data_IF_995911759483
#
_entry.id   IF_995911759483
#
_cell.length_a   1.000
_cell.length_b   1.000
_cell.length_c   1.000
_cell.angle_alpha   90.00
_cell.angle_beta   90.00
_cell.angle_gamma   90.00
#
_symmetry.space_group_name_H-M   'P 1'
#
loop_
_entity.id
_entity.type
_entity.pdbx_description
1 polymer ?
#
# COMPACT_ATOMS: atom_id res chain seq x y z
N UNK A 1 9.76 7.99 -63.79
CA UNK A 1 10.26 7.04 -62.81
C UNK A 1 10.12 7.99 -61.86
N UNK A 2 9.51 7.98 -60.56
CA UNK A 2 9.68 8.80 -59.60
C UNK A 2 9.82 7.51 -58.21
N UNK A 3 11.35 7.59 -57.53
CA UNK A 3 11.86 7.52 -57.07
C UNK A 3 11.21 7.86 -55.50
N UNK A 4 10.52 6.98 -54.61
CA UNK A 4 9.66 7.48 -53.61
C UNK A 4 11.00 7.06 -51.99
N UNK A 5 11.23 8.14 -51.55
CA UNK A 5 12.38 7.47 -50.52
C UNK A 5 11.50 6.70 -48.87
N UNK A 6 11.80 5.68 -48.69
CA UNK A 6 11.28 4.50 -47.67
C UNK A 6 11.45 4.94 -46.40
N UNK A 7 10.93 6.29 -46.09
CA UNK A 7 11.38 6.42 -44.34
C UNK A 7 11.02 5.37 -43.31
N UNK A 8 12.02 5.28 -43.20
CA UNK A 8 12.32 3.90 -42.01
C UNK A 8 11.87 4.36 -40.53
N UNK A 9 10.42 4.64 -40.08
CA UNK A 9 10.06 5.11 -38.71
C UNK A 9 10.59 3.92 -38.01
N UNK A 10 11.44 4.24 -37.69
CA UNK A 10 12.43 3.45 -35.96
C UNK A 10 11.40 3.74 -35.09
N UNK A 11 10.26 2.90 -34.35
CA UNK A 11 9.71 2.94 -33.25
C UNK A 11 11.09 2.89 -31.98
N UNK A 12 11.42 3.74 -31.05
CA UNK A 12 11.52 3.70 -30.06
C UNK A 12 11.10 2.96 -29.44
N UNK A 13 10.93 1.45 -28.58
CA UNK A 13 10.70 0.90 -27.31
C UNK A 13 11.20 1.34 -26.45
N UNK A 14 10.81 2.09 -25.50
CA UNK A 14 10.83 2.54 -24.21
C UNK A 14 11.17 0.81 -23.61
N UNK A 15 12.28 0.77 -23.05
CA UNK A 15 12.49 -0.13 -22.59
C UNK A 15 12.03 -0.61 -20.35
N UNK A 16 11.36 -1.54 -20.11
CA UNK A 16 10.66 -1.11 -19.01
C UNK A 16 12.09 -1.42 -17.91
N UNK A 17 12.83 -1.62 -18.12
CA UNK A 17 13.97 -1.33 -16.98
C UNK A 17 13.98 -0.25 -16.23
N UNK A 18 13.19 0.67 -16.39
CA UNK A 18 13.74 2.04 -16.16
C UNK A 18 12.14 2.38 -14.99
N UNK A 19 11.18 1.66 -14.97
CA UNK A 19 9.81 1.37 -14.42
C UNK A 19 10.20 0.44 -13.16
N UNK A 20 11.17 -0.37 -13.69
CA UNK A 20 11.10 -2.05 -12.90
C UNK A 20 11.81 -1.31 -11.58
N UNK A 21 13.04 -0.33 -11.70
CA UNK A 21 14.15 0.34 -11.07
C UNK A 21 13.21 1.51 -10.00
N UNK A 22 12.69 2.43 -10.73
CA UNK A 22 11.92 3.19 -9.80
C UNK A 22 10.96 2.59 -8.84
N UNK A 23 10.04 1.03 -9.28
CA UNK A 23 9.39 0.81 -8.37
C UNK A 23 10.33 0.71 -7.10
N UNK A 24 11.22 -0.68 -7.68
CA UNK A 24 12.16 -1.20 -6.36
C UNK A 24 12.52 0.16 -5.38
N UNK A 25 13.26 1.14 -5.81
CA UNK A 25 13.37 2.37 -4.95
C UNK A 25 12.45 2.91 -3.88
N UNK A 26 10.96 2.83 -4.55
CA UNK A 26 9.80 3.21 -4.18
C UNK A 26 9.52 2.34 -2.83
N UNK A 27 9.50 0.92 -3.20
CA UNK A 27 9.38 0.06 -1.77
C UNK A 27 10.33 0.08 -1.32
N UNK A 28 11.78 0.27 -1.28
CA UNK A 28 12.65 0.14 -0.14
C UNK A 28 12.71 1.24 0.00
N UNK A 29 12.38 2.49 -0.42
CA UNK A 29 12.25 3.90 0.80
C UNK A 29 10.93 3.75 1.69
N UNK A 30 9.64 2.99 1.29
CA UNK A 30 8.79 2.74 1.63
C UNK A 30 9.09 1.70 3.28
N UNK A 31 9.67 0.37 2.87
CA UNK A 31 9.97 -0.43 3.55
C UNK A 31 10.95 0.34 5.14
N UNK A 32 11.93 1.24 4.83
CA UNK A 32 12.59 2.01 5.60
C UNK A 32 11.59 3.00 6.73
N UNK A 33 10.25 3.86 6.04
CA UNK A 33 9.56 4.75 6.92
C UNK A 33 8.62 3.73 7.13
N UNK A 34 8.19 2.86 6.78
CA UNK A 34 7.37 1.14 7.52
C UNK A 34 7.99 1.45 8.66
N UNK A 35 9.33 0.96 8.53
CA UNK A 35 10.21 0.06 10.19
C UNK A 35 10.09 1.47 11.33
N UNK A 36 10.21 2.60 10.94
CA UNK A 36 10.68 3.94 11.72
C UNK A 36 8.91 4.11 12.17
N UNK A 37 7.84 4.36 11.71
CA UNK A 37 6.44 4.58 11.39
C UNK A 37 5.78 3.42 12.48
N UNK A 38 5.63 2.43 11.99
CA UNK A 38 5.00 1.59 11.46
C UNK A 38 5.17 0.49 12.59
N UNK A 39 6.22 -0.33 12.43
CA UNK A 39 7.24 -1.54 13.14
C UNK A 39 7.35 -1.57 14.30
N UNK A 40 7.35 -0.38 15.54
CA UNK A 40 6.92 -0.37 16.60
C UNK A 40 5.88 -0.73 17.02
N UNK A 41 4.16 -0.74 16.48
CA UNK A 41 3.27 -1.60 16.85
C UNK A 41 3.13 -2.77 15.95
N UNK A 42 3.46 -2.20 14.42
CA UNK A 42 3.04 -3.60 13.68
C UNK A 42 3.79 -4.41 13.20
N UNK A 43 3.81 -5.90 13.11
CA UNK A 43 4.64 -6.75 12.49
C UNK A 43 4.40 -7.05 11.00
N UNK A 44 5.50 -7.21 10.88
CA UNK A 44 4.60 -7.46 8.43
C UNK A 44 4.00 -9.26 8.97
N UNK A 45 4.17 -9.57 9.25
CA UNK A 45 3.64 -10.97 8.92
C UNK A 45 3.27 -11.71 10.30
N UNK A 46 2.30 -12.74 10.50
CA UNK A 46 2.14 -13.12 11.99
C UNK A 46 2.84 -14.27 12.43
N UNK A 47 4.38 -14.03 11.88
CA UNK A 47 5.81 -14.84 12.54
C UNK A 47 6.31 -14.26 13.70
N UNK A 48 6.28 -12.95 13.68
CA UNK A 48 6.16 -11.98 14.70
C UNK A 48 5.35 -11.10 15.60
N UNK A 49 5.09 -11.45 16.94
CA UNK A 49 4.49 -11.01 17.91
C UNK A 49 3.90 -9.61 17.65
N UNK A 50 3.12 -8.56 17.55
CA UNK A 50 3.11 -7.27 17.56
C UNK A 50 2.16 -7.10 18.83
N UNK A 51 1.86 -5.36 18.95
CA UNK A 51 0.40 -4.96 20.00
C UNK A 51 -0.66 -5.37 18.86
N UNK A 52 0.08 -4.24 17.20
CA UNK A 52 -1.30 -4.08 16.85
C UNK A 52 -1.58 -5.76 15.24
N UNK A 53 -2.62 -5.87 14.83
CA UNK A 53 -2.68 -6.78 13.83
C UNK A 53 -0.98 -6.96 12.68
N UNK A 54 -1.20 -7.69 12.11
CA UNK A 54 0.25 -7.58 11.09
C UNK A 54 -0.13 -6.82 9.75
N UNK A 55 0.23 -6.38 9.36
CA UNK A 55 0.01 -5.58 8.06
C UNK A 55 0.42 -5.86 6.28
N UNK A 56 0.56 -7.88 6.71
CA UNK A 56 0.79 -8.28 5.16
C UNK A 56 -0.56 -8.44 4.73
N UNK A 57 -1.42 -8.40 3.43
CA UNK A 57 -2.23 -8.62 2.96
C UNK A 57 -3.20 -7.30 3.31
N UNK A 58 -2.26 -6.04 4.26
CA UNK A 58 -3.97 -5.27 4.39
C UNK A 58 -4.71 -4.43 3.33
N UNK A 59 -3.76 -3.96 1.76
CA UNK A 59 -4.38 -3.43 1.13
C UNK A 59 -5.60 -4.53 0.64
N UNK A 60 -6.76 -3.90 0.46
CA UNK A 60 -8.19 -4.19 0.25
C UNK A 60 -8.68 -5.42 0.79
N UNK A 61 -8.39 -5.35 2.32
CA UNK A 61 -8.72 -6.29 3.25
C UNK A 61 -9.61 -5.71 4.09
N UNK A 62 -10.89 -6.17 4.36
CA UNK A 62 -11.98 -5.66 5.47
C UNK A 62 -11.26 -5.28 6.76
N UNK A 63 -11.64 -3.91 7.05
CA UNK A 63 -11.24 -3.54 8.47
C UNK A 63 -11.89 -4.47 9.47
N UNK A 64 -11.18 -4.67 10.70
CA UNK A 64 -11.90 -5.37 11.57
C UNK A 64 -11.09 -7.05 11.22
N UNK A 65 -10.97 -7.75 10.05
CA UNK A 65 -10.91 -8.70 9.58
C UNK A 65 -9.56 -9.70 10.03
N UNK A 66 -8.82 -8.84 10.85
CA UNK A 66 -7.63 -9.73 10.84
C UNK A 66 -8.16 -11.29 11.77
N UNK A 67 -7.49 -12.54 11.51
CA UNK A 67 -8.48 -13.16 12.73
C UNK A 67 -7.56 -13.57 14.37
N UNK A 68 -7.87 -13.45 15.02
CA UNK A 68 -7.33 -13.17 16.44
C UNK A 68 -6.91 -12.37 17.44
N UNK A 69 -7.43 -11.31 16.30
CA UNK A 69 -7.22 -9.43 17.03
C UNK A 69 -8.10 -9.03 17.43
N UNK A 70 -7.94 -8.45 18.74
CA UNK A 70 -9.12 -7.88 19.65
C UNK A 70 -9.87 -6.06 19.08
N UNK A 71 -9.97 -6.28 17.66
CA UNK A 71 -10.33 -4.99 17.41
C UNK A 71 -11.56 -3.74 18.23
N UNK A 72 -11.15 -3.17 18.02
CA UNK A 72 -12.00 -1.75 18.47
C UNK A 72 -13.76 -2.13 17.49
N UNK A 73 -14.76 -1.98 18.37
CA UNK A 73 -16.38 -2.00 17.55
C UNK A 73 -16.26 -1.24 16.51
N UNK A 74 -15.77 0.41 16.78
CA UNK A 74 -15.62 1.14 15.65
C UNK A 74 -15.07 0.46 14.41
N UNK A 75 -14.44 -0.43 14.37
CA UNK A 75 -13.33 -0.41 12.96
C UNK A 75 -13.90 -2.14 12.98
N UNK A 76 -14.46 -2.97 13.84
CA UNK A 76 -15.80 -4.10 13.82
C UNK A 76 -16.93 -3.74 12.50
N UNK A 77 -17.24 -2.73 13.36
CA UNK A 77 -18.60 -2.58 12.73
C UNK A 77 -18.65 -1.57 11.54
N UNK A 78 -17.26 -0.85 10.75
CA UNK A 78 -17.18 0.05 9.93
C UNK A 78 -17.29 -0.23 8.38
N UNK A 79 -17.23 -1.58 8.24
CA UNK A 79 -17.65 -1.92 6.60
C UNK A 79 -16.58 -1.51 5.54
N UNK A 80 -15.51 -1.10 6.09
CA UNK A 80 -14.19 -0.68 5.26
C UNK A 80 -13.58 -1.32 5.15
N UNK A 81 -13.27 -1.28 3.66
CA UNK A 81 -12.08 -2.26 2.81
C UNK A 81 -10.90 -1.08 3.06
N UNK A 82 -9.67 -1.14 3.14
CA UNK A 82 -8.61 -1.00 3.06
C UNK A 82 -7.98 -0.85 1.53
N UNK A 83 -8.22 0.14 1.46
CA UNK A 83 -7.91 1.15 -0.28
C UNK A 83 -6.61 2.06 0.10
N UNK A 84 -5.86 2.33 -1.07
CA UNK A 84 -5.18 3.35 -0.98
C UNK A 84 -5.58 3.99 -0.35
N UNK A 85 -6.87 5.02 -0.47
CA UNK A 85 -7.33 5.98 0.09
C UNK A 85 -7.87 6.10 1.57
N UNK A 86 -8.08 4.96 1.54
CA UNK A 86 -8.95 4.71 3.42
C UNK A 86 -7.03 4.64 4.26
N UNK A 87 -6.48 4.06 3.55
CA UNK A 87 -5.01 4.10 4.04
C UNK A 87 -4.72 5.36 4.52
N UNK A 88 -4.59 6.37 3.38
CA UNK A 88 -3.92 7.49 3.55
C UNK A 88 -4.62 8.11 4.25
N UNK A 89 -6.21 8.64 4.48
CA UNK A 89 -6.58 8.92 5.53
C UNK A 89 -6.45 8.52 6.74
N UNK A 90 -6.49 7.05 6.95
CA UNK A 90 -6.27 6.27 8.40
C UNK A 90 -4.54 6.88 8.70
N UNK A 91 -3.48 7.01 7.73
CA UNK A 91 -2.19 7.65 8.53
C UNK A 91 -2.31 8.80 8.76
N UNK A 92 -3.11 9.75 7.87
CA UNK A 92 -3.22 11.33 7.93
C UNK A 92 -3.50 11.52 9.61
N UNK A 93 -5.03 11.16 9.94
CA UNK A 93 -5.28 10.79 11.35
C UNK A 93 -6.64 9.93 11.05
N UNK A 94 -5.93 9.39 12.02
CA UNK A 94 -6.97 8.11 12.54
C UNK A 94 -8.11 8.15 13.16
N UNK A 95 -7.84 9.11 14.01
CA UNK A 95 -8.93 9.34 15.75
C UNK A 95 -9.81 9.87 14.70
N UNK A 96 -9.59 11.18 14.12
CA UNK A 96 -10.78 12.00 13.09
C UNK A 96 -11.35 11.15 12.13
N UNK A 97 -10.83 9.88 11.38
CA UNK A 97 -11.41 9.08 10.55
C UNK A 97 -12.09 8.18 10.81
N UNK A 98 -11.92 7.95 11.88
CA UNK A 98 -12.45 6.34 12.64
C UNK A 98 -12.61 6.90 14.29
N UNK A 99 -13.53 8.02 14.67
CA UNK A 99 -13.18 7.97 16.59
C UNK A 99 -13.72 6.42 17.20
N UNK A 100 -13.36 6.67 18.35
CA UNK A 100 -13.31 5.17 19.33
C UNK A 100 -12.40 4.05 18.61
N UNK A 101 -11.37 4.33 17.66
CA UNK A 101 -10.24 3.33 17.09
C UNK A 101 -9.05 2.92 18.64
N UNK A 102 -8.66 1.52 18.80
CA UNK A 102 -7.15 1.37 19.27
C UNK A 102 -6.31 1.96 19.03
N UNK A 103 -5.69 2.32 17.90
CA UNK A 103 -4.49 2.50 17.47
C UNK A 103 -4.62 4.13 17.57
N UNK A 104 -3.47 4.04 18.00
CA UNK A 104 -2.55 5.40 18.77
C UNK A 104 -1.47 5.88 17.97
N UNK A 105 -1.42 6.94 17.11
CA UNK A 105 -0.13 7.33 16.53
C UNK A 105 -0.77 8.93 16.25
N UNK A 106 0.85 9.17 15.99
CA UNK A 106 1.13 10.78 15.29
C UNK A 106 1.06 10.75 13.95
N UNK A 107 0.15 11.59 13.13
CA UNK A 107 -0.41 11.24 12.37
C UNK A 107 0.45 11.64 11.34
N UNK A 108 0.44 11.27 10.10
CA UNK A 108 1.86 10.95 8.51
C UNK A 108 0.72 12.36 7.44
N UNK A 109 1.39 13.49 7.78
CA UNK A 109 0.62 14.07 6.50
C UNK A 109 1.30 14.35 5.45
N UNK A 110 2.52 14.10 5.17
CA UNK A 110 3.43 14.29 4.12
C UNK A 110 2.77 13.10 3.07
N UNK A 111 1.65 13.42 2.16
CA UNK A 111 1.80 12.84 0.99
C UNK A 111 2.64 11.30 0.39
N UNK A 112 4.25 12.48 0.39
CA UNK A 112 4.88 11.51 -0.41
C UNK A 112 5.63 10.29 0.50
N UNK A 113 5.28 10.46 1.92
CA UNK A 113 5.76 9.98 2.81
C UNK A 113 4.28 8.46 3.00
N UNK A 114 3.56 9.35 3.07
CA UNK A 114 2.09 8.02 2.90
C UNK A 114 2.68 7.20 1.44
N UNK A 115 2.56 7.78 0.23
CA UNK A 115 2.51 7.04 -0.99
C UNK A 115 3.94 5.89 -0.88
N UNK A 116 4.83 5.90 -0.61
CA UNK A 116 5.77 5.33 -0.13
C UNK A 116 6.02 3.83 1.11
N UNK A 117 4.79 4.39 1.89
CA UNK A 117 4.68 3.35 2.63
C UNK A 117 3.46 2.42 2.07
N UNK A 118 2.24 3.01 1.06
CA UNK A 118 1.82 2.21 0.81
C UNK A 118 2.05 1.61 -0.32
N UNK A 119 3.28 1.99 -1.61
CA UNK A 119 4.20 1.00 -2.12
C UNK A 119 4.80 -0.14 -1.32
N UNK A 120 5.25 0.05 -0.13
CA UNK A 120 6.12 -1.02 0.68
C UNK A 120 4.53 -2.06 0.94
N UNK A 121 3.46 -1.34 1.43
CA UNK A 121 2.51 -2.30 1.76
C UNK A 121 1.85 -3.17 0.55
N UNK A 122 1.96 -3.00 -0.15
CA UNK A 122 1.48 -2.76 -1.57
C UNK A 122 2.22 -4.03 -1.87
N UNK A 123 3.52 -4.53 -1.83
CA UNK A 123 4.74 -5.27 -1.89
C UNK A 123 4.70 -6.53 -1.09
N UNK A 124 4.04 -5.91 -0.18
CA UNK A 124 3.60 -7.66 1.17
C UNK A 124 2.13 -7.83 0.98
N UNK A 125 1.48 -7.16 0.09
CA UNK A 125 0.14 -7.36 -0.11
C UNK A 125 -0.18 -8.10 -1.42
N UNK A 126 0.26 -9.19 -2.16
CA UNK A 126 0.34 -10.15 -2.86
C UNK A 126 -1.14 -10.59 -3.42
N UNK A 127 -1.64 -9.46 -4.48
CA UNK A 127 -3.00 -9.52 -5.16
C UNK A 127 -2.47 -10.43 -5.86
N UNK A 128 -3.11 -11.53 -5.46
CA UNK A 128 -4.20 -12.36 -6.59
C UNK A 128 -4.35 -11.93 -8.09
N UNK A 129 -3.78 -11.00 -8.96
CA UNK A 129 -4.24 -10.28 -10.31
C UNK A 129 -5.27 -11.15 -10.85
N UNK A 130 -6.10 -11.55 -9.99
CA UNK A 130 -7.43 -12.41 -10.44
C UNK A 130 -8.23 -11.53 -10.84
N UNK A 131 -8.75 -10.05 -9.70
CA UNK A 131 -9.95 -9.63 -9.83
C UNK A 131 -9.99 -8.55 -10.89
N UNK A 132 -8.84 -8.31 -11.80
CA UNK A 132 -8.80 -7.28 -12.55
C UNK A 132 -8.81 -7.14 -14.20
N UNK A 133 -9.24 -8.22 -14.15
CA UNK A 133 -9.05 -9.40 -15.60
C UNK A 133 -10.81 -9.23 -16.18
N UNK A 134 -11.78 -8.81 -15.63
CA UNK A 134 -12.95 -9.35 -15.45
C UNK A 134 -13.95 -7.84 -15.22
N UNK A 135 -13.81 -7.18 -16.28
CA UNK A 135 -15.01 -6.30 -16.52
C UNK A 135 -14.52 -5.32 -18.04
#
# INVERSE_FOLDING_TARGET
MRNFPLVLAACMAATPALADTFQEVTVTAGKTLFEAECRRCHAVDASDPSYGPPLENVLYRAAGSYEGYDYSIALEASGIVWTPAALRAWMEDNDGFMPGTKMRHVGIEDRTVQDFILAYLGSISPQDNKAIEGE
#
